data_IF_339390904076
#
_entry.id   IF_339390904076
#
_cell.length_a   1.000
_cell.length_b   1.000
_cell.length_c   1.000
_cell.angle_alpha   90.00
_cell.angle_beta   90.00
_cell.angle_gamma   90.00
#
_symmetry.space_group_name_H-M   'P 1'
#
loop_
_entity.id
_entity.type
_entity.pdbx_description
1 polymer ?
#
# COMPACT_ATOMS: atom_id res chain seq x y z
N UNK A 1 -0.39 29.83 -32.04
CA UNK A 1 0.17 28.85 -30.97
C UNK A 1 -1.14 28.55 -29.84
N UNK A 2 -1.41 27.29 -29.90
CA UNK A 2 -2.35 27.13 -28.97
C UNK A 2 -1.65 26.09 -27.85
N UNK A 3 -1.66 26.67 -26.63
CA UNK A 3 -1.54 26.24 -25.41
C UNK A 3 -2.50 25.17 -24.65
N UNK A 4 -2.08 23.37 -25.02
CA UNK A 4 -2.85 22.82 -24.44
C UNK A 4 -2.40 22.88 -22.78
N UNK A 5 -3.76 23.21 -22.10
CA UNK A 5 -3.96 23.04 -20.44
C UNK A 5 -3.82 21.22 -20.31
N UNK A 6 -3.25 20.67 -19.74
CA UNK A 6 -3.38 19.33 -19.39
C UNK A 6 -3.82 20.07 -17.58
N UNK A 7 -5.06 19.39 -17.37
CA UNK A 7 -5.19 19.59 -15.83
C UNK A 7 -5.17 17.91 -15.04
N UNK A 8 -4.13 17.83 -14.64
CA UNK A 8 -3.63 16.90 -13.79
C UNK A 8 -4.15 16.95 -12.43
N UNK A 9 -5.86 16.54 -12.23
CA UNK A 9 -6.18 16.45 -10.90
C UNK A 9 -5.93 15.00 -10.50
N UNK A 10 -4.91 14.50 -9.62
CA UNK A 10 -4.64 13.50 -8.82
C UNK A 10 -5.56 13.80 -7.84
N UNK A 11 -6.89 13.16 -7.77
CA UNK A 11 -7.90 13.00 -6.68
C UNK A 11 -7.88 11.69 -6.19
N UNK A 12 -7.15 11.15 -5.49
CA UNK A 12 -7.14 9.69 -4.64
C UNK A 12 -7.69 9.64 -3.85
N UNK A 13 -9.32 9.18 -4.32
CA UNK A 13 -10.28 8.54 -3.64
C UNK A 13 -9.74 7.16 -2.93
N UNK A 14 -9.39 6.93 -1.66
CA UNK A 14 -9.06 5.97 -1.45
C UNK A 14 -9.88 5.55 -0.29
N UNK A 15 -11.46 4.87 -0.75
CA UNK A 15 -12.17 3.90 -0.29
C UNK A 15 -12.24 2.72 -0.15
N UNK A 16 -11.14 2.22 0.74
CA UNK A 16 -11.49 0.48 0.89
C UNK A 16 -12.45 0.30 2.09
N UNK A 17 -13.95 -0.20 1.62
CA UNK A 17 -14.89 -0.74 2.68
C UNK A 17 -15.19 -1.84 2.14
N UNK A 18 -15.28 -2.94 1.88
CA UNK A 18 -15.88 -3.91 2.39
C UNK A 18 -17.25 -4.20 2.24
N UNK A 19 -18.29 -3.71 1.26
CA UNK A 19 -19.61 -3.27 2.13
C UNK A 19 -20.46 -4.40 1.11
N UNK A 20 -20.67 -5.68 2.09
CA UNK A 20 -22.31 -6.66 1.70
C UNK A 20 -22.87 -5.52 2.14
N UNK A 21 -23.81 -5.63 1.04
CA UNK A 21 -25.50 -5.09 1.04
C UNK A 21 -25.57 -4.32 2.07
N UNK A 22 -25.86 -2.60 2.42
CA UNK A 22 -26.85 -2.29 3.21
C UNK A 22 -27.21 -1.68 2.05
N UNK A 23 -28.51 -1.09 2.45
CA UNK A 23 -29.59 -0.32 1.45
C UNK A 23 -28.51 0.80 1.11
N UNK A 24 -28.07 1.44 -0.01
CA UNK A 24 -27.69 2.52 0.14
C UNK A 24 -29.35 3.75 -0.27
N UNK A 25 -29.09 4.45 0.92
CA UNK A 25 -29.66 6.01 0.25
C UNK A 25 -28.64 6.25 -0.41
N UNK A 26 -28.57 6.15 -1.74
CA UNK A 26 -27.78 7.49 -2.87
C UNK A 26 -28.43 8.83 -2.16
N UNK A 27 -27.58 9.78 -1.62
CA UNK A 27 -27.74 11.00 -1.55
C UNK A 27 -28.36 11.39 -2.96
N UNK A 28 -29.74 11.95 -2.99
CA UNK A 28 -30.05 12.76 -4.56
C UNK A 28 -29.25 13.55 -4.41
N UNK A 29 -28.41 13.69 -5.54
CA UNK A 29 -28.20 14.92 -5.93
C UNK A 29 -28.64 15.34 -7.25
N UNK A 30 -29.37 15.37 -7.16
CA UNK A 30 -30.34 16.03 -8.76
C UNK A 30 -30.34 17.33 -8.19
N UNK A 31 -30.37 18.38 -8.94
CA UNK A 31 -30.36 19.86 -8.23
C UNK A 31 -31.72 20.10 -8.37
N UNK A 32 -32.55 20.69 -6.83
CA UNK A 32 -33.66 20.82 -6.56
C UNK A 32 -33.92 21.91 -7.87
N UNK A 33 -34.95 21.05 -8.34
CA UNK A 33 -35.97 22.46 -9.42
C UNK A 33 -36.20 23.75 -8.55
N UNK A 34 -35.79 24.88 -9.15
CA UNK A 34 -36.04 26.33 -9.15
C UNK A 34 -36.89 27.12 -7.97
N UNK A 35 -36.06 27.59 -7.06
CA UNK A 35 -36.74 28.82 -6.54
C UNK A 35 -35.90 29.98 -6.45
N UNK A 36 -36.29 30.72 -6.78
CA UNK A 36 -35.88 32.47 -7.78
C UNK A 36 -35.66 33.41 -6.59
N UNK A 37 -34.63 33.39 -6.79
CA UNK A 37 -33.65 34.66 -6.54
C UNK A 37 -32.34 34.68 -7.03
N UNK A 38 -31.61 34.63 -7.88
CA UNK A 38 -31.26 35.97 -8.58
C UNK A 38 -29.62 36.29 -8.53
N UNK A 39 -29.03 36.24 -9.63
CA UNK A 39 -28.37 36.95 -9.68
C UNK A 39 -27.08 37.24 -8.72
N UNK A 40 -25.79 36.10 -8.79
CA UNK A 40 -24.68 36.94 -8.43
C UNK A 40 -23.64 35.61 -9.05
N UNK A 41 -23.28 34.69 -10.11
CA UNK A 41 -22.89 33.60 -10.62
C UNK A 41 -21.94 34.25 -11.66
N UNK A 42 -22.25 34.66 -12.71
CA UNK A 42 -21.85 35.72 -13.72
C UNK A 42 -21.06 36.91 -13.51
N UNK A 43 -19.73 36.87 -13.31
CA UNK A 43 -18.76 38.33 -12.94
C UNK A 43 -18.03 37.27 -11.98
N UNK A 44 -17.71 36.96 -11.21
CA UNK A 44 -16.93 36.32 -10.34
C UNK A 44 -15.80 35.74 -10.99
N UNK A 45 -14.32 35.97 -10.59
CA UNK A 45 -13.53 35.00 -10.67
C UNK A 45 -13.42 33.32 -10.74
N UNK A 46 -12.74 32.41 -11.61
CA UNK A 46 -13.17 31.44 -11.25
C UNK A 46 -12.59 30.80 -10.14
N UNK A 47 -11.38 31.81 -9.07
CA UNK A 47 -10.97 31.23 -7.77
C UNK A 47 -11.75 31.95 -6.49
N UNK A 48 -12.40 32.85 -6.89
CA UNK A 48 -13.74 33.21 -6.01
C UNK A 48 -14.83 32.51 -5.75
N UNK A 49 -14.87 31.28 -7.08
CA UNK A 49 -16.02 30.27 -7.19
C UNK A 49 -15.66 28.99 -6.86
N UNK A 50 -14.57 28.88 -6.85
CA UNK A 50 -14.26 27.72 -5.86
C UNK A 50 -14.05 28.15 -4.43
N UNK A 51 -13.72 28.97 -3.97
CA UNK A 51 -13.67 29.09 -2.93
C UNK A 51 -15.06 29.36 -1.97
N UNK A 52 -16.35 29.65 -2.65
CA UNK A 52 -17.58 29.63 -2.41
C UNK A 52 -17.87 28.24 -2.19
N UNK A 53 -17.81 27.81 -3.60
CA UNK A 53 -18.40 26.35 -3.51
C UNK A 53 -17.66 25.08 -2.60
N UNK A 54 -16.67 25.71 -2.32
CA UNK A 54 -16.13 24.59 -0.96
C UNK A 54 -15.89 25.21 -0.34
N UNK A 55 -16.35 26.39 0.51
CA UNK A 55 -16.59 26.47 1.74
C UNK A 55 -17.84 26.31 1.94
N UNK A 56 -19.17 26.57 1.39
CA UNK A 56 -20.75 25.83 0.71
C UNK A 56 -20.81 24.08 1.19
N UNK A 57 -19.90 23.45 0.51
CA UNK A 57 -19.40 22.27 0.75
C UNK A 57 -19.21 21.42 2.30
N UNK A 58 -17.95 22.36 2.71
CA UNK A 58 -17.00 21.86 3.82
C UNK A 58 -17.88 22.07 5.02
N UNK A 59 -18.97 23.42 5.22
CA UNK A 59 -19.59 23.64 6.21
C UNK A 59 -21.09 23.16 5.92
N UNK A 60 -21.62 22.53 5.11
CA UNK A 60 -22.93 22.10 4.83
C UNK A 60 -23.12 21.43 6.49
N UNK A 61 -24.64 21.14 6.21
CA UNK A 61 -25.14 21.24 8.20
C UNK A 61 -24.43 19.26 8.48
N UNK A 62 -24.71 18.15 7.42
CA UNK A 62 -24.15 17.40 7.35
C UNK A 62 -22.73 17.15 7.86
N UNK A 63 -22.02 18.04 7.99
CA UNK A 63 -20.09 17.71 8.64
C UNK A 63 -20.21 18.76 9.56
N UNK A 64 -21.37 19.19 10.67
CA UNK A 64 -20.85 20.20 11.62
C UNK A 64 -20.40 19.64 12.89
N UNK A 65 -20.21 18.05 12.84
CA UNK A 65 -18.99 17.54 13.68
C UNK A 65 -17.73 16.86 13.19
N UNK A 66 -17.62 17.15 12.02
CA UNK A 66 -16.43 17.24 11.44
C UNK A 66 -15.23 17.73 10.96
N UNK A 67 -14.05 17.48 11.33
CA UNK A 67 -13.17 18.59 11.23
C UNK A 67 -12.48 18.12 10.33
N UNK A 68 -12.30 19.19 9.23
CA UNK A 68 -12.10 19.54 8.33
C UNK A 68 -10.51 20.29 8.18
N UNK A 69 -9.28 19.76 6.92
CA UNK A 69 -8.07 20.56 7.62
C UNK A 69 -7.84 20.64 5.52
N UNK A 70 -7.84 21.60 4.35
CA UNK A 70 -7.96 21.63 3.34
C UNK A 70 -7.11 22.48 3.23
N UNK A 71 -5.86 22.18 2.59
CA UNK A 71 -5.37 23.26 1.38
C UNK A 71 -5.78 23.04 -0.27
N UNK A 72 -5.68 23.96 -0.73
CA UNK A 72 -5.72 23.58 -2.33
C UNK A 72 -4.71 25.07 -2.98
N UNK A 73 -3.53 24.10 -3.44
CA UNK A 73 -2.68 25.07 -3.99
C UNK A 73 -2.23 24.94 -5.32
N UNK A 74 -2.54 26.23 -6.62
CA UNK A 74 -2.08 26.22 -7.91
C UNK A 74 -0.51 25.86 -7.47
N UNK A 75 0.53 24.78 -8.47
CA UNK A 75 1.47 24.35 -8.67
C UNK A 75 2.54 25.40 -9.38
N UNK A 76 1.28 25.72 -10.41
CA UNK A 76 2.22 27.09 -11.23
C UNK A 76 2.32 28.06 -10.83
N UNK A 77 1.55 29.05 -10.13
CA UNK A 77 1.44 30.26 -9.39
C UNK A 77 1.75 30.26 -8.00
N UNK A 78 1.74 28.70 -7.65
CA UNK A 78 2.40 28.98 -6.05
C UNK A 78 1.38 29.53 -4.96
N UNK A 79 0.11 29.85 -5.14
CA UNK A 79 -0.42 30.12 -4.33
C UNK A 79 -1.59 29.23 -3.83
N UNK A 80 -2.29 29.37 -2.71
CA UNK A 80 -3.07 28.48 -2.24
C UNK A 80 -4.63 29.20 -2.81
N UNK A 81 -5.18 28.70 -3.06
CA UNK A 81 -6.76 29.11 -3.86
C UNK A 81 -7.36 28.61 -3.02
N UNK A 82 -7.39 28.11 -2.04
CA UNK A 82 -8.76 27.50 -0.39
C UNK A 82 -7.93 27.12 0.40
N UNK A 83 -8.26 27.81 1.38
CA UNK A 83 -7.70 27.15 3.03
C UNK A 83 -8.92 27.30 3.95
N UNK A 84 -8.78 25.75 4.70
CA UNK A 84 -9.61 25.87 6.01
C UNK A 84 -8.63 24.95 6.88
N UNK A 85 -8.86 25.79 7.95
CA UNK A 85 -7.99 25.12 8.70
C UNK A 85 -6.35 24.45 8.70
N UNK A 86 -5.84 25.03 7.69
CA UNK A 86 -4.98 24.39 7.27
C UNK A 86 -3.26 24.21 8.62
N UNK A 87 -3.31 25.08 9.09
CA UNK A 87 -2.25 24.65 10.56
C UNK A 87 -2.81 23.68 11.74
N UNK A 88 -3.84 23.16 11.50
CA UNK A 88 -4.27 22.00 12.67
C UNK A 88 -4.02 20.50 12.11
N UNK A 89 -3.44 19.98 13.18
CA UNK A 89 -2.65 18.27 12.97
C UNK A 89 -3.98 17.62 13.10
N UNK A 90 -4.33 16.91 11.33
CA UNK A 90 -5.09 15.40 11.94
C UNK A 90 -4.62 14.42 11.50
N UNK A 91 -5.25 13.04 11.59
CA UNK A 91 -5.22 11.77 11.49
C UNK A 91 -4.84 11.59 9.98
N UNK A 92 -3.57 11.70 9.72
CA UNK A 92 -3.53 11.92 7.94
C UNK A 92 -3.69 10.63 7.20
N UNK A 93 -4.52 8.93 8.02
CA UNK A 93 -3.93 7.86 7.58
C UNK A 93 -3.33 7.13 6.37
N UNK A 94 -3.86 6.76 5.61
CA UNK A 94 -2.83 6.48 4.04
C UNK A 94 -2.42 7.55 3.48
N UNK A 95 -2.64 8.71 3.88
CA UNK A 95 -1.97 9.99 3.10
C UNK A 95 -0.65 10.11 3.63
N UNK A 96 -0.31 9.48 5.00
CA UNK A 96 1.16 9.57 5.33
C UNK A 96 2.14 9.02 4.57
N UNK A 97 1.48 7.83 3.64
CA UNK A 97 2.46 7.13 2.47
C UNK A 97 3.43 8.47 1.69
N UNK A 98 2.80 9.23 1.64
CA UNK A 98 2.85 10.54 0.95
C UNK A 98 4.24 10.84 1.18
N UNK A 99 4.07 11.46 2.73
CA UNK A 99 5.55 11.56 3.35
C UNK A 99 6.31 10.56 3.58
N UNK A 100 6.26 9.49 3.63
CA UNK A 100 7.34 8.37 3.66
C UNK A 100 7.72 8.26 2.51
N UNK A 101 7.40 8.76 1.06
CA UNK A 101 7.78 8.34 0.01
C UNK A 101 8.85 9.31 -0.66
N UNK A 102 8.82 10.59 -0.09
CA UNK A 102 8.81 11.66 -0.17
C UNK A 102 10.61 11.45 0.79
N UNK A 103 10.14 11.16 1.77
CA UNK A 103 11.19 11.01 2.85
C UNK A 103 12.63 9.77 2.29
N UNK A 104 12.01 8.88 1.61
CA UNK A 104 12.42 7.62 1.40
C UNK A 104 13.12 8.06 0.06
N UNK A 105 12.68 8.64 -1.43
CA UNK A 105 13.12 9.42 -2.18
C UNK A 105 14.25 10.01 -1.75
N UNK A 106 14.22 11.29 -1.05
CA UNK A 106 15.24 12.02 -0.84
C UNK A 106 16.29 11.14 0.04
N UNK A 107 15.83 10.36 0.58
CA UNK A 107 17.23 9.03 1.41
C UNK A 107 17.83 8.72 0.58
N UNK A 108 16.88 8.19 -0.18
CA UNK A 108 17.72 6.27 -0.84
C UNK A 108 18.07 6.57 -2.54
N UNK A 109 17.20 7.86 -2.94
CA UNK A 109 17.24 8.13 -4.33
C UNK A 109 16.01 7.67 -5.12
N UNK A 110 15.65 7.40 -6.21
CA UNK A 110 14.26 7.20 -6.79
C UNK A 110 14.89 5.98 -7.64
N UNK A 111 16.87 5.91 -7.58
CA UNK A 111 16.76 4.79 -8.37
C UNK A 111 17.54 3.40 -7.59
N UNK A 112 16.83 3.54 -5.96
CA UNK A 112 17.37 2.29 -5.23
C UNK A 112 16.74 1.18 -5.80
N UNK A 113 17.64 0.60 -5.44
CA UNK A 113 17.23 -1.38 -5.40
C UNK A 113 17.55 -1.63 -4.38
N UNK A 114 16.58 -3.07 -3.83
CA UNK A 114 16.81 -3.46 -2.66
C UNK A 114 17.69 -4.97 -3.36
N UNK A 115 18.16 -5.55 -2.52
CA UNK A 115 19.13 -6.70 -2.65
C UNK A 115 18.85 -7.64 -1.95
N UNK A 116 18.28 -9.22 -2.30
CA UNK A 116 18.11 -10.03 -1.61
C UNK A 116 19.63 -10.99 -2.31
N UNK A 117 20.77 -11.81 -1.53
CA UNK A 117 21.75 -12.31 -1.69
C UNK A 117 21.48 -13.78 -1.14
N UNK A 118 21.62 -14.38 -2.19
CA UNK A 118 22.64 -15.81 -2.14
C UNK A 118 24.21 -15.95 -1.62
N UNK A 119 24.48 -16.53 -0.07
CA UNK A 119 26.01 -15.85 0.53
C UNK A 119 26.60 -18.03 0.77
N UNK A 120 27.59 -17.84 0.20
CA UNK A 120 28.32 -19.18 0.94
C UNK A 120 30.04 -18.92 1.13
N UNK A 121 30.26 -19.24 2.13
CA UNK A 121 31.88 -19.56 1.99
C UNK A 121 32.04 -20.77 2.11
N UNK A 122 31.51 -21.96 1.77
CA UNK A 122 32.01 -23.24 1.53
C UNK A 122 32.55 -23.62 0.64
N UNK A 123 33.22 -24.65 0.29
CA UNK A 123 33.80 -25.02 -1.06
C UNK A 123 32.45 -26.00 -1.56
N UNK A 124 32.68 -26.26 -3.00
CA UNK A 124 31.89 -26.79 -3.58
C UNK A 124 32.60 -28.14 -4.28
N UNK A 125 32.28 -28.88 -3.88
CA UNK A 125 32.68 -30.31 -4.54
C UNK A 125 31.97 -31.53 -4.73
N UNK A 126 32.45 -32.36 -6.10
CA UNK A 126 31.56 -32.97 -6.77
C UNK A 126 30.26 -32.75 -6.72
N UNK A 127 29.52 -30.85 -7.07
CA UNK A 127 28.36 -30.67 -6.91
C UNK A 127 27.45 -30.29 -5.68
N UNK A 128 28.39 -30.88 -4.50
CA UNK A 128 27.81 -30.57 -3.43
C UNK A 128 28.34 -29.12 -2.69
N UNK A 129 27.51 -28.44 -2.04
CA UNK A 129 28.25 -27.07 -0.94
C UNK A 129 28.59 -28.08 0.37
N UNK A 130 29.69 -27.83 0.52
CA UNK A 130 30.48 -27.98 1.90
C UNK A 130 29.71 -27.53 3.13
N UNK A 131 28.61 -27.31 3.40
CA UNK A 131 28.12 -25.63 4.47
C UNK A 131 26.89 -25.27 4.14
N UNK A 132 27.21 -24.34 4.91
CA UNK A 132 25.57 -23.53 4.98
C UNK A 132 25.39 -22.71 3.83
N UNK A 133 24.19 -22.52 2.90
CA UNK A 133 24.00 -21.10 2.26
C UNK A 133 22.70 -20.33 3.32
N UNK A 134 23.49 -18.98 2.77
CA UNK A 134 23.06 -18.04 3.65
C UNK A 134 22.13 -17.45 2.50
N UNK A 135 20.79 -17.00 3.07
CA UNK A 135 19.63 -15.82 2.04
C UNK A 135 19.51 -14.93 3.00
N UNK A 136 20.45 -13.43 2.42
CA UNK A 136 20.37 -12.27 3.18
C UNK A 136 19.28 -11.28 2.25
N UNK A 137 18.74 -10.62 3.29
CA UNK A 137 17.91 -9.73 2.33
C UNK A 137 18.14 -8.42 2.91
N UNK A 138 18.15 -7.12 2.19
CA UNK A 138 17.99 -5.40 3.14
C UNK A 138 16.73 -5.14 2.86
N UNK A 139 15.55 -5.79 2.61
CA UNK A 139 14.66 -5.37 2.72
C UNK A 139 13.43 -5.00 1.38
N UNK A 140 13.89 -5.86 0.69
CA UNK A 140 12.95 -6.07 -0.41
C UNK A 140 11.69 -6.45 -0.46
N UNK A 141 10.58 -5.39 -0.29
CA UNK A 141 9.30 -5.40 -0.28
C UNK A 141 8.36 -6.37 -1.30
N UNK A 142 9.35 -6.37 -2.47
CA UNK A 142 8.67 -7.13 -3.86
C UNK A 142 9.13 -8.77 -3.89
N UNK A 143 9.77 -8.88 -3.32
CA UNK A 143 10.37 -10.53 -2.51
C UNK A 143 8.61 -11.51 -3.13
N UNK A 144 8.62 -11.52 -4.23
CA UNK A 144 7.27 -12.09 -4.48
C UNK A 144 6.06 -11.59 -4.26
N UNK A 145 5.30 -11.41 -5.42
CA UNK A 145 3.97 -10.40 -5.38
C UNK A 145 3.11 -11.12 -5.28
N UNK A 146 1.62 -10.80 -4.41
CA UNK A 146 0.59 -11.36 -3.98
C UNK A 146 -0.21 -11.86 -5.44
N UNK A 147 -0.08 -11.52 -6.77
CA UNK A 147 -0.43 -12.06 -8.04
C UNK A 147 0.43 -12.71 -8.91
N UNK A 148 1.61 -13.22 -8.38
CA UNK A 148 2.52 -14.00 -8.84
C UNK A 148 2.66 -15.38 -8.32
N UNK A 149 3.29 -16.90 -8.70
CA UNK A 149 3.82 -17.62 -7.71
C UNK A 149 4.14 -17.29 -6.92
N UNK A 150 3.74 -17.87 -5.22
CA UNK A 150 4.32 -17.27 -4.49
C UNK A 150 6.05 -17.86 -4.02
N UNK A 151 6.33 -18.92 -4.59
CA UNK A 151 7.81 -19.08 -4.35
C UNK A 151 8.17 -19.44 -5.97
N UNK A 152 7.66 -18.69 -7.18
CA UNK A 152 8.68 -18.70 -8.10
C UNK A 152 10.27 -18.19 -7.94
N UNK A 153 10.61 -17.34 -7.42
CA UNK A 153 11.49 -16.63 -6.66
C UNK A 153 13.03 -18.33 -6.38
N UNK A 154 12.16 -18.63 -5.44
CA UNK A 154 13.01 -20.34 -5.48
C UNK A 154 13.49 -20.88 -6.47
N UNK A 155 12.86 -21.23 -7.64
CA UNK A 155 12.91 -21.85 -9.30
C UNK A 155 14.14 -21.18 -9.41
N UNK A 156 14.12 -19.76 -9.46
CA UNK A 156 15.36 -18.80 -9.99
C UNK A 156 16.42 -18.92 -9.18
N UNK A 157 16.41 -18.80 -8.05
CA UNK A 157 17.45 -19.31 -7.32
C UNK A 157 18.37 -20.65 -7.38
N UNK A 158 17.40 -21.75 -7.27
CA UNK A 158 17.68 -23.09 -7.99
C UNK A 158 18.43 -22.83 -8.94
N UNK A 159 18.26 -22.44 -10.23
CA UNK A 159 18.70 -22.13 -11.26
C UNK A 159 20.30 -21.81 -11.27
N UNK A 160 20.41 -20.84 -10.50
CA UNK A 160 21.36 -19.86 -10.45
C UNK A 160 22.27 -20.12 -9.64
N UNK A 161 21.77 -21.26 -8.35
CA UNK A 161 22.92 -22.19 -7.59
C UNK A 161 23.16 -23.64 -8.29
N UNK A 162 22.42 -24.02 -9.73
CA UNK A 162 23.03 -24.98 -10.09
C UNK A 162 23.46 -24.49 -11.60
N UNK A 163 23.61 -23.50 -11.91
CA UNK A 163 24.86 -23.02 -12.64
C UNK A 163 26.14 -22.24 -12.36
N UNK A 164 26.22 -22.32 -10.75
CA UNK A 164 27.44 -22.41 -9.93
C UNK A 164 27.90 -24.16 -9.93
N UNK A 165 27.51 -24.53 -10.43
CA UNK A 165 27.49 -26.34 -10.02
C UNK A 165 27.26 -27.09 -8.78
N UNK A 166 26.28 -26.19 -7.79
CA UNK A 166 25.57 -26.57 -6.62
C UNK A 166 24.43 -27.46 -6.94
N UNK A 167 24.22 -29.04 -6.31
CA UNK A 167 23.60 -29.73 -6.91
C UNK A 167 22.79 -30.35 -5.30
N UNK A 168 23.64 -30.24 -4.47
CA UNK A 168 23.20 -30.84 -3.16
C UNK A 168 23.98 -29.70 -2.03
N UNK A 169 22.94 -29.14 -0.94
CA UNK A 169 23.64 -28.42 0.01
C UNK A 169 23.49 -29.14 1.16
N UNK A 170 24.92 -30.04 1.91
CA UNK A 170 25.26 -30.25 2.79
C UNK A 170 24.70 -29.76 4.49
N UNK A 171 25.01 -28.11 4.35
CA UNK A 171 24.67 -27.74 5.59
C UNK A 171 23.20 -27.30 5.75
N UNK A 172 22.88 -26.47 6.26
CA UNK A 172 21.42 -25.74 6.49
C UNK A 172 21.56 -24.46 5.31
N UNK A 173 20.47 -24.48 5.08
CA UNK A 173 19.70 -22.73 4.67
C UNK A 173 19.16 -21.70 5.28
N UNK A 174 20.28 -20.51 5.73
CA UNK A 174 19.75 -19.57 6.92
C UNK A 174 19.48 -19.00 6.32
N UNK A 175 18.52 -18.01 6.71
CA UNK A 175 17.65 -16.80 6.62
C UNK A 175 18.57 -15.70 7.21
N UNK A 176 18.59 -14.63 6.98
CA UNK A 176 19.42 -13.78 7.70
C UNK A 176 18.49 -12.34 7.30
N UNK A 177 17.59 -12.50 8.55
CA UNK A 177 17.01 -10.69 8.17
C UNK A 177 17.72 -9.54 9.19
N UNK A 178 18.78 -9.33 9.66
CA UNK A 178 19.62 -8.82 10.22
C UNK A 178 19.52 -7.19 9.74
N UNK A 179 19.31 -7.02 8.96
CA UNK A 179 19.37 -6.25 8.01
C UNK A 179 18.14 -4.81 8.76
N UNK A 180 17.10 -5.20 9.32
CA UNK A 180 16.10 -4.51 10.44
C UNK A 180 16.38 -4.49 11.67
N UNK A 181 15.47 -4.14 12.75
CA UNK A 181 15.74 -4.06 14.01
C UNK A 181 14.39 -5.45 14.42
N UNK A 182 14.18 -5.48 15.30
CA UNK A 182 13.36 -6.89 16.11
C UNK A 182 12.10 -6.22 16.30
N UNK A 183 11.78 -5.23 16.27
CA UNK A 183 10.67 -4.22 16.34
C UNK A 183 9.42 -3.94 14.97
N UNK A 184 8.88 -5.54 15.05
CA UNK A 184 8.08 -6.01 13.99
C UNK A 184 6.42 -5.40 13.52
N UNK A 185 6.12 -4.68 14.83
CA UNK A 185 4.96 -4.53 14.49
C UNK A 185 4.78 -2.31 14.44
N UNK A 186 4.13 -2.16 13.50
CA UNK A 186 3.65 -0.69 13.46
C UNK A 186 3.24 0.12 14.77
N UNK A 187 4.04 1.32 15.02
CA UNK A 187 3.88 1.94 16.16
C UNK A 187 2.12 2.25 16.27
N UNK A 188 1.67 1.74 17.76
CA UNK A 188 0.27 2.68 17.87
C UNK A 188 -0.89 1.72 16.69
N UNK A 189 0.08 0.36 16.06
CA UNK A 189 -1.89 -0.48 15.91
C UNK A 189 -2.30 -1.40 16.91
N UNK A 190 -3.45 -1.72 16.77
CA UNK A 190 -4.30 -2.04 17.77
C UNK A 190 -4.39 -3.75 17.55
N UNK A 191 -4.07 -4.26 18.40
CA UNK A 191 -4.45 -5.83 18.55
C UNK A 191 -5.20 -6.94 17.49
N UNK A 192 -6.29 -6.06 17.15
CA UNK A 192 -7.32 -6.93 16.28
C UNK A 192 -6.78 -6.47 15.18
N UNK A 193 -5.54 -5.70 14.41
CA UNK A 193 -5.19 -6.00 13.41
C UNK A 193 -4.23 -7.03 13.05
N UNK A 194 -4.01 -7.17 14.17
CA UNK A 194 -2.86 -8.22 13.84
C UNK A 194 -3.31 -9.91 12.97
N UNK A 195 -4.56 -9.78 12.90
CA UNK A 195 -4.62 -10.80 11.71
C UNK A 195 -5.24 -10.55 10.10
N UNK A 196 -4.71 -9.36 10.11
CA UNK A 196 -5.14 -8.84 8.26
C UNK A 196 -3.74 -8.38 8.12
N UNK A 197 -3.84 -8.62 6.72
CA UNK A 197 -2.54 -8.15 5.71
C UNK A 197 -1.77 -7.13 6.11
N UNK A 198 -2.90 -5.81 6.24
CA UNK A 198 -2.51 -4.77 6.62
C UNK A 198 -1.59 -3.89 7.68
N UNK A 199 -1.76 -5.25 8.45
CA UNK A 199 -0.90 -5.17 9.77
C UNK A 199 -0.08 -6.53 9.86
N UNK A 200 0.89 -7.06 8.87
CA UNK A 200 1.75 -8.14 8.66
C UNK A 200 3.09 -7.51 9.28
N UNK A 201 3.93 -8.40 10.05
CA UNK A 201 5.06 -7.89 10.63
C UNK A 201 5.82 -7.57 9.45
N UNK A 202 6.65 -6.76 10.02
CA UNK A 202 7.88 -6.22 9.39
C UNK A 202 9.29 -7.04 9.42
N UNK A 203 10.67 -6.68 8.54
CA UNK A 203 11.63 -7.60 8.45
C UNK A 203 12.24 -7.48 7.70
N UNK A 204 13.08 -7.91 7.50
CA UNK A 204 14.20 -7.48 6.19
C UNK A 204 13.91 -8.93 5.21
N UNK A 205 13.86 -9.84 5.55
CA UNK A 205 13.50 -11.03 4.62
C UNK A 205 11.56 -11.46 4.82
N UNK A 206 11.40 -11.51 4.13
CA UNK A 206 9.90 -11.65 3.68
C UNK A 206 9.51 -12.35 2.61
N UNK A 207 8.80 -13.44 2.53
CA UNK A 207 8.12 -13.83 1.78
C UNK A 207 6.58 -13.75 1.61
N UNK A 208 6.24 -13.52 -0.02
CA UNK A 208 4.71 -13.29 0.16
C UNK A 208 4.30 -11.89 1.12
N UNK A 209 4.59 -10.82 0.81
CA UNK A 209 4.05 -10.08 1.94
C UNK A 209 4.20 -10.19 2.98
N UNK A 210 4.58 -11.20 3.21
CA UNK A 210 4.39 -11.67 5.19
C UNK A 210 3.55 -12.24 5.55
N UNK A 211 2.17 -12.15 4.17
CA UNK A 211 0.80 -13.00 4.51
C UNK A 211 0.85 -14.42 4.14
N UNK A 212 -0.41 -15.18 4.43
CA UNK A 212 -0.85 -16.31 3.78
C UNK A 212 -2.08 -16.02 3.65
N UNK A 213 -2.52 -16.51 2.08
CA UNK A 213 -4.22 -16.74 1.86
C UNK A 213 -4.77 -17.65 2.37
N UNK A 214 -5.91 -17.68 3.05
CA UNK A 214 -6.71 -19.07 3.05
C UNK A 214 -7.91 -18.55 2.11
N UNK A 215 -7.99 -19.75 1.30
CA UNK A 215 -9.14 -20.02 0.35
C UNK A 215 -10.19 -21.54 1.02
N UNK A 216 -11.18 -20.91 1.74
CA UNK A 216 -12.08 -21.89 2.36
C UNK A 216 -13.67 -22.04 1.63
N UNK A 217 -13.35 -23.19 1.33
CA UNK A 217 -14.79 -23.39 0.12
C UNK A 217 -15.45 -24.19 1.00
N UNK A 218 -17.08 -24.44 0.42
CA UNK A 218 -17.89 -25.83 1.05
C UNK A 218 -17.43 -26.81 1.00
N UNK A 219 -17.48 -28.52 1.72
CA UNK A 219 -17.46 -29.49 1.51
C UNK A 219 -18.26 -29.98 -0.15
N UNK A 220 -18.79 -31.23 -0.41
CA UNK A 220 -19.23 -31.63 -1.80
C UNK A 220 -20.96 -31.44 -1.29
N UNK A 221 -21.36 -31.77 -0.30
CA UNK A 221 -22.51 -31.72 0.31
C UNK A 221 -22.75 -31.26 1.94
N UNK A 222 -23.89 -30.86 2.26
CA UNK A 222 -24.93 -30.72 3.62
C UNK A 222 -23.74 -31.67 4.70
N UNK A 223 -23.35 -31.63 5.75
CA UNK A 223 -22.18 -32.06 6.64
C UNK A 223 -20.70 -32.35 6.20
N UNK A 224 -20.80 -32.57 5.07
CA UNK A 224 -18.77 -32.62 4.46
C UNK A 224 -18.59 -31.75 4.83
N UNK A 225 -17.02 -31.82 5.67
CA UNK A 225 -15.99 -30.68 6.09
C UNK A 225 -15.73 -29.65 4.91
N UNK A 226 -15.22 -28.59 5.45
CA UNK A 226 -15.32 -27.49 4.55
C UNK A 226 -13.54 -27.83 4.30
N UNK A 227 -13.17 -27.26 2.84
CA UNK A 227 -11.86 -27.15 2.46
C UNK A 227 -11.35 -25.85 2.92
N UNK A 228 -9.54 -25.73 2.89
CA UNK A 228 -9.19 -25.02 3.68
C UNK A 228 -7.44 -25.04 2.85
N UNK A 229 -7.47 -24.27 2.16
CA UNK A 229 -5.99 -24.04 1.44
C UNK A 229 -5.36 -22.99 1.78
N UNK A 230 -3.86 -23.23 1.89
CA UNK A 230 -3.03 -21.92 2.81
C UNK A 230 -2.08 -21.88 1.36
N UNK A 231 -2.19 -20.41 0.92
CA UNK A 231 -1.15 -19.99 -0.11
C UNK A 231 0.04 -18.93 0.46
N UNK A 232 1.59 -19.25 0.06
CA UNK A 232 1.67 -20.25 -0.53
C UNK A 232 1.91 -21.61 0.25
N UNK A 233 1.84 -22.45 -0.61
CA UNK A 233 1.66 -24.01 0.15
C UNK A 233 2.73 -24.45 1.29
N UNK A 234 2.52 -25.16 2.56
CA UNK A 234 3.45 -25.39 3.61
C UNK A 234 3.97 -24.37 4.63
N UNK A 235 2.66 -23.00 4.30
CA UNK A 235 2.99 -22.07 5.13
C UNK A 235 2.08 -22.47 6.15
N UNK A 236 2.86 -22.09 7.47
CA UNK A 236 2.11 -22.33 8.70
C UNK A 236 2.89 -23.28 9.71
#
# INVERSE_FOLDING_TARGET
MTANVALAVIGLLIGTGCVTSVARVEPDLTPGREGTTGTAVEGLSAAVRLQREFTDLFEAPQFDHTLWSVVVRSLDRQEDLYRLNPAKLVMPASNMKAVTLAATAEHLGWDYRYETQLLTGAPIEDGTLRGDLIVRSNGDPSFNRLHTDPVEVFGDWATELRQLGIRNIEGRIIGDDNAFDEATLGAGWAWDYLGYGYAASIGSLQLYQNIVALDIRPGAAVDDPIIVEVSPAHSG
#
